data_IF_751167260073
#
_entry.id   IF_751167260073
#
_cell.length_a   1.000
_cell.length_b   1.000
_cell.length_c   1.000
_cell.angle_alpha   90.00
_cell.angle_beta   90.00
_cell.angle_gamma   90.00
#
_symmetry.space_group_name_H-M   'P 1'
#
loop_
_entity.id
_entity.type
_entity.pdbx_description
1 polymer ?
#
# COMPACT_ATOMS: atom_id res chain seq x y z
N UNK A 1 -8.78 -0.87 -10.46
CA UNK A 1 -7.55 -0.33 -9.16
C UNK A 1 -7.95 -1.34 -7.86
N UNK A 2 -8.72 -1.85 -7.80
CA UNK A 2 -9.18 -2.54 -6.58
C UNK A 2 -8.18 -3.95 -6.62
N UNK A 3 -7.45 -4.41 -7.93
CA UNK A 3 -6.71 -5.34 -8.07
C UNK A 3 -5.19 -5.10 -7.61
N UNK A 4 -5.35 -3.78 -7.91
CA UNK A 4 -3.51 -3.44 -7.16
C UNK A 4 -3.16 -3.73 -5.91
N UNK A 5 -3.81 -3.59 -5.11
CA UNK A 5 -3.73 -4.33 -3.54
C UNK A 5 -3.57 -5.29 -3.29
N UNK A 6 -4.24 -5.64 -4.31
CA UNK A 6 -4.52 -7.94 -4.04
C UNK A 6 -2.75 -8.43 -3.92
N UNK A 7 -1.88 -7.69 -5.10
CA UNK A 7 -0.80 -8.19 -5.31
C UNK A 7 -0.08 -8.03 -3.98
N UNK A 8 -0.32 -6.77 -3.47
CA UNK A 8 0.50 -7.13 -1.99
C UNK A 8 0.14 -7.46 -0.77
N UNK A 9 -0.70 -8.28 -0.80
CA UNK A 9 -1.60 -8.98 0.18
C UNK A 9 -1.65 -10.10 0.34
N UNK A 10 -1.29 -10.61 -1.19
CA UNK A 10 -1.76 -12.63 -1.38
C UNK A 10 -0.38 -13.34 -1.37
N UNK A 11 0.83 -12.80 -0.44
CA UNK A 11 2.16 -13.88 -0.04
C UNK A 11 2.05 -14.20 0.64
N UNK A 12 1.60 -13.99 1.98
CA UNK A 12 1.57 -14.13 3.59
C UNK A 12 1.18 -15.33 3.75
N UNK A 13 -0.23 -16.04 3.10
CA UNK A 13 -0.74 -17.22 3.80
C UNK A 13 -0.21 -18.25 3.39
N UNK A 14 0.55 -18.47 2.56
CA UNK A 14 1.41 -19.66 2.18
C UNK A 14 2.36 -20.56 3.22
N UNK A 15 3.16 -19.96 4.36
CA UNK A 15 3.99 -20.35 4.94
C UNK A 15 3.94 -20.85 6.72
N UNK A 16 2.75 -21.26 6.82
CA UNK A 16 2.16 -22.11 7.63
C UNK A 16 1.72 -23.28 7.41
N UNK A 17 2.78 -24.43 6.94
CA UNK A 17 2.24 -25.87 6.97
C UNK A 17 3.51 -26.79 6.91
N UNK A 18 4.19 -27.31 7.83
CA UNK A 18 5.09 -28.15 7.91
C UNK A 18 6.48 -28.04 8.25
N UNK A 19 6.65 -28.06 9.46
CA UNK A 19 7.53 -28.50 10.60
C UNK A 19 7.33 -29.78 10.69
N UNK A 20 8.00 -30.58 10.59
CA UNK A 20 8.28 -32.36 9.97
C UNK A 20 9.55 -32.59 10.26
N UNK A 21 9.84 -33.02 11.33
CA UNK A 21 11.48 -33.69 11.82
C UNK A 21 11.99 -34.40 10.85
N UNK A 22 13.05 -34.31 10.34
CA UNK A 22 14.50 -35.61 10.02
C UNK A 22 15.48 -34.91 9.16
N UNK A 23 17.11 -35.01 9.99
CA UNK A 23 17.63 -34.61 9.09
C UNK A 23 18.42 -36.02 7.97
N UNK A 24 18.58 -35.69 7.04
CA UNK A 24 20.38 -36.44 6.42
C UNK A 24 19.68 -35.96 4.34
N UNK A 25 20.87 -36.08 4.25
CA UNK A 25 21.38 -35.79 3.01
C UNK A 25 21.88 -34.72 2.12
N UNK A 26 22.93 -34.50 1.72
CA UNK A 26 23.31 -33.80 1.10
C UNK A 26 22.54 -34.14 -0.46
N UNK A 27 22.83 -32.97 -1.25
CA UNK A 27 22.60 -33.00 -2.62
C UNK A 27 22.52 -31.43 -2.96
N UNK A 28 23.55 -31.16 -3.63
CA UNK A 28 23.48 -29.77 -4.83
C UNK A 28 22.47 -29.13 -5.37
N UNK A 29 21.74 -28.63 -4.72
CA UNK A 29 20.45 -28.04 -5.15
C UNK A 29 20.76 -26.69 -5.61
N UNK A 30 21.06 -25.92 -6.82
CA UNK A 30 20.86 -24.52 -6.99
C UNK A 30 19.76 -24.00 -6.82
N UNK A 31 19.97 -22.38 -5.79
CA UNK A 31 18.55 -21.94 -5.32
C UNK A 31 17.83 -21.18 -6.39
N UNK A 32 16.47 -21.98 -6.39
CA UNK A 32 15.37 -21.67 -7.25
C UNK A 32 16.05 -20.05 -6.90
N UNK A 33 15.80 -19.19 -7.69
CA UNK A 33 15.93 -17.47 -7.64
C UNK A 33 14.30 -17.06 -7.00
N UNK A 34 13.88 -17.42 -5.94
CA UNK A 34 12.53 -16.86 -4.97
C UNK A 34 12.63 -15.28 -5.76
N UNK A 35 12.18 -14.55 -6.41
CA UNK A 35 11.57 -13.26 -6.85
C UNK A 35 11.34 -12.54 -5.90
N UNK A 36 12.97 -12.26 -5.08
CA UNK A 36 12.56 -11.03 -4.42
C UNK A 36 13.10 -10.03 -5.22
N UNK A 37 12.72 -9.61 -5.44
CA UNK A 37 12.68 -7.84 -6.14
C UNK A 37 13.63 -7.16 -5.36
N UNK A 38 14.87 -6.47 -5.41
CA UNK A 38 15.68 -5.97 -4.78
C UNK A 38 15.24 -4.99 -4.07
N UNK A 39 14.79 -4.80 -3.09
CA UNK A 39 14.54 -3.61 -1.78
C UNK A 39 15.85 -3.66 -1.22
N UNK A 40 17.02 -2.88 -1.47
CA UNK A 40 17.91 -2.71 -1.05
C UNK A 40 17.97 -3.72 0.43
N UNK A 41 19.22 -4.47 0.72
CA UNK A 41 19.44 -4.96 1.97
C UNK A 41 19.12 -5.00 3.42
N UNK A 42 17.98 -4.43 3.36
CA UNK A 42 17.29 -4.20 4.99
C UNK A 42 16.42 -4.95 5.14
N UNK A 43 16.47 -5.61 6.41
CA UNK A 43 15.21 -6.12 6.78
C UNK A 43 13.42 -5.90 6.03
N UNK A 44 12.80 -6.28 5.82
CA UNK A 44 11.38 -6.04 5.52
C UNK A 44 10.80 -5.56 6.79
N UNK A 45 10.22 -3.78 6.61
CA UNK A 45 9.67 -3.01 7.74
C UNK A 45 8.09 -3.11 7.57
N UNK A 46 7.49 -3.53 8.76
CA UNK A 46 6.40 -3.72 8.47
C UNK A 46 5.06 -2.74 9.53
N UNK A 47 4.50 -1.92 9.25
CA UNK A 47 3.65 -0.91 9.82
C UNK A 47 3.10 -1.08 11.00
N UNK A 48 3.53 -0.66 12.20
CA UNK A 48 3.60 -0.66 13.51
C UNK A 48 2.40 -0.58 14.11
N UNK A 49 1.75 -1.77 14.52
CA UNK A 49 0.80 -1.66 15.53
C UNK A 49 0.20 -3.13 15.98
N UNK A 50 -0.18 -2.91 17.30
CA UNK A 50 -0.80 -3.98 17.89
C UNK A 50 -1.90 -4.30 18.66
N UNK A 51 -2.16 -5.00 19.84
CA UNK A 51 -3.11 -4.56 20.85
C UNK A 51 -3.78 -3.29 21.24
N UNK A 52 -2.66 -2.19 21.95
CA UNK A 52 -3.35 -1.14 22.01
C UNK A 52 -4.15 -0.40 20.72
N UNK A 53 -3.90 -0.37 19.45
CA UNK A 53 -4.68 0.07 18.42
C UNK A 53 -5.91 -0.66 18.94
N UNK A 54 -5.54 -2.39 18.05
CA UNK A 54 -7.09 -3.39 17.96
C UNK A 54 -7.80 -2.80 19.06
N UNK A 55 -7.39 -3.15 20.11
CA UNK A 55 -8.48 -2.62 21.19
C UNK A 55 -8.87 -1.26 21.43
N UNK A 56 -8.55 -0.18 21.32
CA UNK A 56 -9.05 0.66 20.94
C UNK A 56 -10.34 0.49 19.63
N UNK A 57 -9.80 0.39 18.89
CA UNK A 57 -10.62 -0.06 17.41
C UNK A 57 -12.01 -0.88 17.72
N UNK A 58 -11.67 -2.09 18.15
CA UNK A 58 -12.64 -2.92 19.11
C UNK A 58 -13.35 -2.71 19.86
N UNK A 59 -13.26 -1.38 20.49
CA UNK A 59 -14.12 -0.48 22.07
C UNK A 59 -14.92 0.02 21.08
N UNK A 60 -14.74 0.80 19.99
CA UNK A 60 -14.73 1.94 19.00
C UNK A 60 -16.24 1.31 18.38
N UNK A 61 -16.69 0.44 17.69
CA UNK A 61 -16.99 -0.47 17.10
C UNK A 61 -17.02 -1.59 16.86
N UNK A 62 -18.05 -2.53 17.21
CA UNK A 62 -18.43 -3.78 17.74
C UNK A 62 -18.52 -4.89 15.94
N UNK A 63 -19.25 -3.48 15.45
CA UNK A 63 -18.57 -4.25 13.78
C UNK A 63 -17.61 -4.81 13.41
N UNK A 64 -16.50 -3.73 13.54
CA UNK A 64 -15.04 -3.63 12.94
C UNK A 64 -14.61 -4.65 13.88
N UNK A 65 -15.12 -4.64 14.86
CA UNK A 65 -14.70 -5.91 16.33
C UNK A 65 -14.66 -7.44 15.66
N UNK A 66 -15.80 -7.47 15.36
CA UNK A 66 -16.14 -9.00 14.41
C UNK A 66 -15.31 -9.26 13.78
N UNK A 67 -14.86 -8.08 12.45
CA UNK A 67 -14.01 -8.65 11.60
C UNK A 67 -12.34 -8.65 11.95
N UNK A 68 -11.91 -7.50 13.04
CA UNK A 68 -10.69 -7.86 14.03
C UNK A 68 -10.69 -9.03 14.35
N UNK A 69 -11.52 -9.85 14.91
CA UNK A 69 -11.52 -11.08 15.52
C UNK A 69 -11.03 -12.58 14.28
N UNK A 70 -11.67 -11.95 13.82
CA UNK A 70 -11.96 -13.27 12.88
C UNK A 70 -10.39 -13.02 11.55
N UNK A 71 -9.85 -11.70 11.87
CA UNK A 71 -8.70 -12.09 10.73
C UNK A 71 -7.37 -11.92 11.36
N UNK A 72 -7.70 -11.57 12.90
CA UNK A 72 -6.64 -11.43 13.67
C UNK A 72 -5.56 -10.42 13.27
N UNK A 73 -4.37 -10.00 13.18
CA UNK A 73 -3.49 -9.58 12.77
C UNK A 73 -2.87 -8.99 11.37
N UNK A 74 -3.22 -8.17 10.64
CA UNK A 74 -3.41 -8.13 9.29
C UNK A 74 -1.76 -7.03 9.17
N UNK A 75 -0.52 -8.34 8.67
CA UNK A 75 0.67 -7.87 8.54
C UNK A 75 0.68 -6.76 7.34
N UNK A 76 1.25 -5.55 7.36
CA UNK A 76 1.21 -4.84 6.13
C UNK A 76 2.62 -4.09 5.95
N UNK A 77 3.85 -4.41 5.04
CA UNK A 77 4.82 -4.19 4.12
C UNK A 77 5.13 -2.40 4.35
N UNK A 78 5.94 -2.22 4.87
CA UNK A 78 6.44 -0.08 4.39
C UNK A 78 7.48 -0.91 3.55
N UNK A 79 6.98 0.90 3.00
CA UNK A 79 8.09 0.81 1.20
C UNK A 79 8.52 2.55 2.05
N UNK A 80 9.85 2.35 2.80
CA UNK A 80 10.11 3.58 3.00
C UNK A 80 10.73 4.74 2.51
N UNK A 81 11.25 4.30 1.35
CA UNK A 81 11.90 5.20 0.28
C UNK A 81 10.72 5.48 -0.41
N UNK A 82 10.02 6.89 -0.37
CA UNK A 82 9.05 7.58 -0.84
C UNK A 82 9.33 7.56 -2.12
N UNK A 83 10.63 8.22 -3.08
CA UNK A 83 10.95 8.25 -4.34
C UNK A 83 10.59 6.64 -4.82
N UNK A 84 11.25 6.07 -4.98
CA UNK A 84 10.81 4.42 -5.39
C UNK A 84 9.44 3.79 -5.04
N UNK A 85 8.81 4.12 -4.45
CA UNK A 85 7.40 4.33 -4.11
C UNK A 85 6.55 5.17 -4.81
N UNK A 86 6.73 6.26 -5.10
CA UNK A 86 6.10 7.26 -5.94
C UNK A 86 6.52 6.98 -7.97
N UNK A 87 7.85 6.28 -8.16
CA UNK A 87 8.46 5.77 -9.34
C UNK A 87 7.22 4.83 -9.52
N UNK A 88 7.28 3.85 -8.35
CA UNK A 88 6.47 2.33 -9.07
C UNK A 88 5.27 2.78 -8.99
N UNK A 89 4.31 3.44 -8.18
CA UNK A 89 2.99 4.04 -8.42
C UNK A 89 2.34 4.38 -9.40
N UNK A 90 3.55 5.35 -10.24
CA UNK A 90 3.70 6.11 -12.10
C UNK A 90 3.63 5.08 -13.00
N UNK A 91 4.40 4.24 -12.71
CA UNK A 91 4.65 3.07 -13.40
C UNK A 91 3.78 2.21 -13.62
N UNK A 92 2.94 1.90 -12.24
CA UNK A 92 2.10 1.02 -12.08
C UNK A 92 0.75 1.32 -12.65
N UNK A 93 0.36 2.79 -12.90
CA UNK A 93 -0.72 3.25 -13.22
C UNK A 93 -1.75 2.71 -14.09
N UNK A 94 -2.89 2.20 -13.94
CA UNK A 94 -4.08 2.18 -15.40
C UNK A 94 -3.58 0.70 -15.92
N UNK A 95 -2.34 -0.30 -15.33
CA UNK A 95 -1.90 -1.05 -15.80
C UNK A 95 -2.42 -2.52 -14.81
N UNK A 96 -2.28 -3.66 -15.72
CA UNK A 96 -2.60 -5.11 -14.90
C UNK A 96 -1.40 -5.70 -13.75
N UNK A 97 -1.81 -6.34 -13.00
CA UNK A 97 -0.67 -6.80 -11.89
C UNK A 97 0.44 -7.46 -12.60
N UNK A 98 0.26 -8.07 -14.01
CA UNK A 98 1.29 -8.89 -14.75
C UNK A 98 1.83 -7.86 -15.67
N UNK A 99 1.40 -6.89 -16.29
CA UNK A 99 2.00 -5.79 -16.99
C UNK A 99 2.70 -5.16 -16.02
N UNK A 100 2.31 -4.56 -14.60
CA UNK A 100 3.29 -3.57 -13.95
C UNK A 100 4.54 -4.43 -13.73
N UNK A 101 4.76 -5.86 -13.25
CA UNK A 101 5.67 -6.68 -13.22
C UNK A 101 6.68 -6.89 -14.13
N UNK A 102 6.50 -6.90 -15.39
CA UNK A 102 7.09 -7.22 -16.69
C UNK A 102 7.56 -5.74 -16.81
N UNK A 103 6.48 -4.61 -16.46
CA UNK A 103 7.48 -2.68 -16.96
C UNK A 103 8.32 -2.92 -15.98
N UNK A 104 7.95 -3.41 -14.53
CA UNK A 104 8.84 -2.81 -13.26
C UNK A 104 10.03 -3.61 -13.13
N UNK A 105 10.41 -5.31 -14.09
CA UNK A 105 11.30 -5.66 -14.19
C UNK A 105 12.18 -5.14 -15.03
N UNK A 106 11.60 -4.92 -16.60
CA UNK A 106 12.49 -4.08 -17.30
C UNK A 106 13.39 -2.63 -17.06
N UNK A 107 12.71 -2.03 -16.02
CA UNK A 107 12.74 -0.61 -15.80
C UNK A 107 14.17 -0.91 -14.39
N UNK A 108 14.08 -1.90 -13.54
CA UNK A 108 14.96 -1.91 -13.12
C UNK A 108 16.38 -2.86 -13.87
N UNK A 109 16.23 -3.39 -14.61
CA UNK A 109 17.21 -4.09 -15.53
C UNK A 109 17.82 -2.42 -16.00
N UNK A 110 16.83 -1.57 -16.53
CA UNK A 110 17.55 -0.62 -17.20
C UNK A 110 18.50 0.36 -16.41
N UNK A 111 17.74 0.05 -15.20
CA UNK A 111 18.68 1.41 -14.30
C UNK A 111 20.04 0.71 -13.35
N UNK A 112 20.32 -0.28 -14.01
CA UNK A 112 21.57 -1.32 -13.37
C UNK A 112 20.96 -2.10 -12.31
N UNK A 113 19.63 -1.82 -11.45
CA UNK A 113 18.97 -2.76 -10.38
C UNK A 113 18.87 -1.37 -9.66
N UNK A 114 19.03 -0.12 -8.83
CA UNK A 114 18.96 0.89 -7.87
C UNK A 114 17.82 1.90 -9.19
N UNK A 115 16.90 2.34 -8.23
CA UNK A 115 15.90 3.14 -8.99
C UNK A 115 16.41 4.66 -7.73
N UNK A 116 17.03 5.13 -8.74
CA UNK A 116 17.45 6.43 -7.73
C UNK A 116 17.06 7.83 -8.73
N UNK A 117 17.46 9.14 -8.23
CA UNK A 117 17.32 10.32 -9.28
C UNK A 117 17.81 10.49 -10.40
N UNK A 118 19.54 9.91 -9.92
CA UNK A 118 20.48 10.17 -10.39
C UNK A 118 20.33 9.10 -12.27
N UNK A 119 19.94 7.91 -11.22
CA UNK A 119 20.28 6.71 -12.42
C UNK A 119 19.11 6.98 -13.58
N UNK A 120 17.48 8.04 -12.89
CA UNK A 120 16.67 7.53 -14.10
C UNK A 120 17.24 9.26 -14.73
N UNK A 121 17.59 10.12 -14.62
CA UNK A 121 18.12 11.19 -14.92
C UNK A 121 19.09 10.74 -15.91
N UNK A 122 19.80 10.03 -15.98
CA UNK A 122 21.17 9.56 -16.54
C UNK A 122 20.38 8.95 -17.88
N UNK A 123 19.02 8.29 -18.12
CA UNK A 123 18.53 7.49 -19.08
C UNK A 123 17.52 8.41 -20.00
N UNK A 124 17.31 7.81 -21.02
CA UNK A 124 16.09 8.83 -21.68
C UNK A 124 15.07 8.16 -21.59
N UNK A 125 14.06 9.48 -22.50
CA UNK A 125 12.57 9.10 -22.22
C UNK A 125 12.39 7.96 -23.58
N UNK A 126 13.13 7.98 -24.39
CA UNK A 126 12.83 7.05 -25.44
C UNK A 126 13.30 5.32 -24.54
N UNK A 127 14.28 5.50 -23.70
CA UNK A 127 14.64 4.12 -22.89
C UNK A 127 13.41 3.59 -22.08
N UNK A 128 13.29 4.83 -21.13
CA UNK A 128 12.39 4.86 -20.10
C UNK A 128 11.05 4.05 -20.72
N UNK A 129 10.27 4.58 -22.05
CA UNK A 129 8.90 3.56 -23.17
C UNK A 129 10.07 2.41 -23.39
N UNK A 130 10.61 1.95 -23.72
CA UNK A 130 11.11 0.84 -24.13
C UNK A 130 10.85 -0.33 -22.78
N UNK A 131 11.09 0.27 -21.53
CA UNK A 131 10.75 -0.36 -20.52
C UNK A 131 8.99 -0.90 -20.40
N UNK A 132 8.24 0.24 -21.29
CA UNK A 132 6.63 -0.50 -21.17
C UNK A 132 5.87 0.54 -20.82
N UNK A 133 6.77 1.63 -20.50
CA UNK A 133 6.13 2.99 -19.53
C UNK A 133 4.93 4.00 -21.21
N UNK A 134 4.29 4.50 -20.87
CA UNK A 134 3.93 5.55 -21.59
C UNK A 134 4.53 6.73 -22.01
N UNK A 135 4.85 7.34 -22.83
CA UNK A 135 5.44 8.82 -23.41
C UNK A 135 4.92 10.02 -21.61
N UNK A 136 3.76 9.78 -21.20
CA UNK A 136 3.49 10.56 -20.16
C UNK A 136 3.96 9.96 -18.96
N UNK A 137 4.12 8.72 -18.80
CA UNK A 137 4.38 8.17 -17.52
C UNK A 137 6.18 8.51 -17.25
N UNK A 138 6.95 8.32 -18.51
CA UNK A 138 8.66 8.56 -18.83
C UNK A 138 8.81 9.86 -18.15
N UNK A 139 8.09 10.55 -18.80
CA UNK A 139 7.89 12.64 -18.47
C UNK A 139 8.00 12.69 -16.96
N UNK A 140 6.19 11.81 -16.66
CA UNK A 140 6.28 11.89 -14.92
C UNK A 140 7.66 12.03 -14.10
N UNK A 141 8.31 10.43 -14.29
CA UNK A 141 9.34 9.92 -14.07
C UNK A 141 10.44 10.41 -13.53
N UNK A 142 10.78 11.23 -15.18
CA UNK A 142 11.95 12.00 -15.34
C UNK A 142 11.91 13.91 -14.60
N UNK A 143 10.46 14.05 -14.55
CA UNK A 143 10.41 15.22 -13.90
C UNK A 143 10.35 15.08 -12.39
N UNK A 144 9.97 13.82 -11.90
CA UNK A 144 10.15 13.73 -10.59
C UNK A 144 11.79 13.51 -9.57
N UNK A 145 12.57 12.47 -10.54
CA UNK A 145 13.94 12.87 -10.79
C UNK A 145 14.77 14.16 -10.17
N UNK A 146 14.39 14.67 -11.52
CA UNK A 146 15.13 16.18 -11.74
C UNK A 146 14.84 17.08 -10.44
N UNK A 147 13.23 17.32 -10.18
CA UNK A 147 12.85 17.69 -8.58
C UNK A 147 13.53 17.60 -7.94
N UNK A 148 13.43 16.25 -7.36
CA UNK A 148 14.70 15.95 -6.23
C UNK A 148 15.62 16.47 -6.62
N UNK A 149 16.80 15.95 -7.76
CA UNK A 149 18.31 16.49 -7.52
C UNK A 149 18.34 17.43 -7.89
N UNK A 150 17.34 18.65 -8.21
CA UNK A 150 17.05 20.21 -8.11
C UNK A 150 16.70 20.46 -6.14
N UNK A 151 16.78 19.77 -5.57
CA UNK A 151 16.13 19.90 -4.22
C UNK A 151 15.00 20.88 -4.39
N UNK A 152 14.13 20.65 -5.50
CA UNK A 152 12.89 21.04 -5.16
C UNK A 152 11.82 20.70 -4.13
N UNK A 153 11.98 19.18 -4.36
CA UNK A 153 11.64 18.42 -3.18
C UNK A 153 12.21 17.76 -2.07
N UNK A 154 11.96 17.44 -0.85
CA UNK A 154 12.56 16.70 0.15
C UNK A 154 12.19 15.53 0.94
N UNK A 155 12.14 14.56 0.46
CA UNK A 155 10.99 13.59 1.10
C UNK A 155 11.68 12.90 3.03
N UNK A 156 13.11 13.75 3.00
CA UNK A 156 13.62 13.73 4.89
C UNK A 156 12.94 14.19 5.45
N UNK A 157 12.57 15.58 4.91
CA UNK A 157 11.57 16.48 5.86
C UNK A 157 10.02 16.22 6.07
N UNK A 158 9.02 15.37 5.38
CA UNK A 158 7.75 14.79 5.29
C UNK A 158 8.01 14.15 6.97
N UNK A 159 9.37 13.18 7.52
CA UNK A 159 8.67 12.79 8.70
C UNK A 159 7.99 14.12 9.73
N UNK A 160 8.55 14.98 9.72
CA UNK A 160 8.29 15.95 10.49
C UNK A 160 7.02 17.10 10.22
N UNK A 161 6.47 17.03 9.04
CA UNK A 161 5.08 17.54 8.73
C UNK A 161 3.75 17.13 8.67
N UNK A 162 3.33 17.48 8.87
CA UNK A 162 1.70 17.20 8.89
C UNK A 162 1.22 15.82 7.82
N UNK A 163 0.05 15.34 8.07
CA UNK A 163 -0.54 14.85 7.01
C UNK A 163 -0.79 15.54 5.93
N UNK A 164 -1.75 16.88 5.90
CA UNK A 164 -2.01 17.89 4.98
C UNK A 164 -1.37 17.84 4.42
N UNK A 165 0.18 18.83 4.69
CA UNK A 165 0.86 19.60 4.29
C UNK A 165 2.13 18.40 3.49
N UNK A 166 1.59 17.15 4.17
CA UNK A 166 2.44 16.11 3.15
C UNK A 166 2.13 15.25 1.57
N UNK A 167 0.49 15.42 1.53
CA UNK A 167 -0.48 15.61 0.74
C UNK A 167 -0.34 16.63 -0.25
N UNK A 168 -0.77 17.80 0.23
CA UNK A 168 0.00 18.84 -0.13
C UNK A 168 1.22 18.99 -1.10
N UNK A 169 2.19 18.66 -0.60
CA UNK A 169 3.47 18.57 -1.17
C UNK A 169 3.05 17.98 -2.54
N UNK A 170 2.78 16.36 -2.34
CA UNK A 170 2.69 15.47 -2.70
C UNK A 170 1.98 15.34 -4.03
N UNK A 171 0.80 15.85 -4.06
CA UNK A 171 -0.53 16.39 -5.12
C UNK A 171 0.62 17.45 -6.34
N UNK A 172 1.50 18.67 -5.87
CA UNK A 172 2.52 19.08 -6.95
C UNK A 172 2.85 18.54 -8.02
N UNK A 173 3.22 17.29 -7.70
CA UNK A 173 4.03 16.24 -8.39
C UNK A 173 3.17 16.10 -9.40
N UNK A 174 3.70 15.48 -10.84
CA UNK A 174 2.80 15.43 -12.19
C UNK A 174 2.57 13.44 -11.70
N UNK A 175 1.53 13.38 -12.11
CA UNK A 175 0.45 12.25 -12.31
C UNK A 175 0.19 11.43 -10.32
N UNK A 176 0.43 12.30 -9.83
CA UNK A 176 0.15 12.27 -8.21
C UNK A 176 -1.01 12.82 -7.70
N UNK A 177 -1.94 11.74 -7.76
CA UNK A 177 -3.27 12.42 -6.99
C UNK A 177 -3.27 12.01 -5.16
N UNK A 178 -4.85 12.69 -4.42
CA UNK A 178 -4.47 12.58 -3.60
C UNK A 178 -4.58 11.56 -3.07
N UNK A 179 -5.33 10.39 -3.38
CA UNK A 179 -5.35 8.88 -2.77
C UNK A 179 -3.87 8.14 -2.98
N UNK A 180 -3.18 8.74 -4.27
CA UNK A 180 -1.52 8.63 -4.21
C UNK A 180 -0.85 8.84 -3.09
N UNK A 181 -1.25 9.75 -2.60
CA UNK A 181 -0.61 10.71 -1.24
C UNK A 181 -0.70 10.07 0.00
N UNK A 182 -1.75 9.73 0.00
CA UNK A 182 -2.66 9.05 1.43
C UNK A 182 -1.49 7.90 1.61
N UNK A 183 -1.51 6.89 0.28
CA UNK A 183 -1.08 5.67 0.43
C UNK A 183 0.49 5.29 0.82
N UNK A 184 1.17 7.62 0.15
CA UNK A 184 2.51 7.95 0.86
C UNK A 184 2.64 7.58 2.31
N UNK A 185 1.52 8.14 2.56
CA UNK A 185 1.25 7.90 4.40
C UNK A 185 1.12 6.99 4.81
N UNK A 186 0.68 6.11 4.49
CA UNK A 186 0.01 4.75 5.13
C UNK A 186 1.20 4.03 5.03
N UNK A 187 1.86 3.71 3.41
CA UNK A 187 3.03 2.70 3.37
C UNK A 187 4.20 2.91 3.42
N UNK A 188 4.67 4.60 3.44
CA UNK A 188 6.19 5.12 3.34
C UNK A 188 6.64 5.44 4.66
N UNK A 189 5.35 5.86 5.30
CA UNK A 189 5.58 6.71 6.29
C UNK A 189 5.07 6.33 7.40
N UNK A 190 4.24 5.56 7.45
CA UNK A 190 3.67 4.45 8.43
C UNK A 190 2.45 5.50 9.47
N UNK A 191 1.59 6.15 8.91
CA UNK A 191 0.87 7.01 9.34
C UNK A 191 -0.46 6.42 9.95
N UNK A 192 -0.88 6.86 11.36
CA UNK A 192 -1.80 5.87 11.90
C UNK A 192 -2.99 6.55 11.23
N UNK A 193 -3.33 7.76 10.85
CA UNK A 193 -4.56 8.04 11.12
C UNK A 193 -4.87 8.36 9.47
N UNK A 194 -5.42 7.73 8.75
CA UNK A 194 -5.34 7.79 7.21
C UNK A 194 -6.76 7.33 6.87
N UNK A 195 -7.59 8.00 6.18
CA UNK A 195 -8.68 7.17 5.73
C UNK A 195 -9.27 7.58 4.15
N UNK A 196 -8.53 7.20 3.79
CA UNK A 196 -8.68 7.55 1.96
C UNK A 196 -10.41 7.13 1.99
N UNK A 197 -10.73 8.52 1.45
CA UNK A 197 -12.31 8.23 1.02
C UNK A 197 -12.39 7.90 -0.59
N UNK A 198 -11.13 8.64 -0.96
CA UNK A 198 -11.17 8.08 -2.83
C UNK A 198 -11.03 6.69 -3.35
N UNK A 199 -10.38 5.77 -2.08
CA UNK A 199 -10.04 4.60 -1.95
C UNK A 199 -11.70 3.77 -2.19
N UNK A 200 -11.67 2.89 -3.65
CA UNK A 200 -12.92 2.64 -3.39
C UNK A 200 -13.07 1.61 -2.85
N UNK A 201 -11.87 0.27 -2.76
CA UNK A 201 -11.82 -0.70 -1.65
C UNK A 201 -12.31 -0.49 -0.11
N UNK A 202 -11.99 0.88 0.53
CA UNK A 202 -12.21 1.25 1.62
C UNK A 202 -13.61 1.51 1.23
N UNK A 203 -14.17 2.57 0.57
CA UNK A 203 -15.85 2.30 0.31
C UNK A 203 -16.31 1.35 0.36
N UNK A 204 -16.39 -0.04 -0.71
CA UNK A 204 -16.92 -1.17 -0.51
C UNK A 204 -16.65 -1.72 1.04
N UNK A 205 -15.63 -2.07 1.68
CA UNK A 205 -15.13 -2.26 2.77
C UNK A 205 -16.43 -1.53 3.96
N UNK A 206 -16.37 -0.58 3.92
CA UNK A 206 -17.46 0.46 4.65
C UNK A 206 -19.31 -0.16 4.18
N UNK A 207 -19.59 -0.21 2.96
CA UNK A 207 -20.68 -0.46 2.39
C UNK A 207 -20.97 -1.94 3.09
N UNK A 208 -19.94 -2.94 2.89
CA UNK A 208 -20.16 -4.49 3.51
C UNK A 208 -20.06 -4.49 5.01
N UNK A 209 -19.45 -3.67 5.41
CA UNK A 209 -19.46 -3.65 7.24
C UNK A 209 -20.95 -2.78 7.52
N UNK A 210 -21.10 -2.04 7.42
CA UNK A 210 -22.81 -1.17 7.45
C UNK A 210 -23.56 -0.91 6.43
N UNK A 211 -23.78 -2.01 5.53
CA UNK A 211 -24.90 -1.70 4.92
C UNK A 211 -25.23 -0.65 3.85
N UNK A 212 -24.72 0.31 3.80
CA UNK A 212 -24.54 1.27 3.25
C UNK A 212 -24.57 1.14 1.53
N UNK A 213 -25.70 2.07 0.84
CA UNK A 213 -25.80 1.91 -0.46
C UNK A 213 -24.80 2.86 -1.36
N UNK A 214 -24.60 4.30 -0.40
CA UNK A 214 -23.11 4.91 -1.10
C UNK A 214 -22.47 5.25 0.10
N UNK A 215 -21.33 4.88 -0.18
CA UNK A 215 -20.67 6.49 0.81
C UNK A 215 -20.26 8.06 0.39
N UNK A 216 -21.26 9.11 1.42
CA UNK A 216 -21.07 10.21 1.38
C UNK A 216 -19.49 10.53 1.70
N UNK A 217 -19.25 11.43 1.48
CA UNK A 217 -18.07 12.12 2.18
C UNK A 217 -17.79 12.79 3.86
N UNK A 218 -19.31 12.78 4.35
CA UNK A 218 -19.73 13.14 5.51
C UNK A 218 -19.82 11.59 6.10
N UNK A 219 -20.16 10.34 5.35
CA UNK A 219 -19.79 9.32 6.17
C UNK A 219 -18.49 8.98 6.28
N UNK A 220 -18.05 9.18 5.27
CA UNK A 220 -16.09 9.05 5.36
C UNK A 220 -15.28 9.40 6.44
N UNK A 221 -16.11 10.78 6.33
CA UNK A 221 -15.33 11.62 8.08
C UNK A 221 -16.19 11.04 9.19
N UNK A 222 -17.38 10.98 9.21
CA UNK A 222 -17.82 9.98 10.27
C UNK A 222 -16.82 8.75 10.81
N UNK A 223 -16.78 8.35 9.82
CA UNK A 223 -16.09 6.90 10.40
C UNK A 223 -14.11 7.02 10.55
N UNK A 224 -13.87 7.82 9.92
CA UNK A 224 -12.65 8.99 9.77
C UNK A 224 -12.51 9.22 11.43
N UNK A 225 -13.25 10.03 12.13
CA UNK A 225 -13.61 10.21 13.49
C UNK A 225 -13.64 9.19 14.64
N UNK A 226 -14.79 8.26 14.14
CA UNK A 226 -14.55 6.88 15.04
C UNK A 226 -13.48 6.04 15.28
N UNK A 227 -12.77 6.23 14.04
CA UNK A 227 -11.23 5.10 14.12
C UNK A 227 -9.99 5.86 14.69
N UNK A 228 -10.82 7.58 13.96
CA UNK A 228 -9.05 8.18 15.00
C UNK A 228 -9.16 8.00 16.36
N UNK A 229 -7.35 7.75 16.90
CA UNK A 229 -6.50 8.14 16.00
C UNK A 229 -5.80 6.86 14.76
N UNK A 230 -6.33 5.85 14.86
CA UNK A 230 -6.05 4.79 14.38
C UNK A 230 -6.77 4.50 12.91
N UNK A 231 -7.12 4.94 12.25
CA UNK A 231 -8.01 4.85 10.94
C UNK A 231 -7.43 4.26 9.60
N UNK A 232 -5.45 4.32 9.85
CA UNK A 232 -5.10 3.46 8.93
C UNK A 232 -4.89 1.70 9.30
N UNK A 233 -4.90 1.53 10.77
CA UNK A 233 -5.44 0.50 10.71
C UNK A 233 -6.55 -0.27 10.35
N UNK A 234 -7.92 0.50 11.21
CA UNK A 234 -9.22 0.14 10.27
C UNK A 234 -9.23 -0.04 9.01
N UNK A 235 -8.36 0.74 8.41
CA UNK A 235 -8.49 0.36 6.63
C UNK A 235 -8.13 -0.71 6.46
N UNK A 236 -6.96 -1.68 6.84
CA UNK A 236 -6.48 -2.90 6.59
C UNK A 236 -7.45 -4.07 6.82
N UNK A 237 -8.42 -3.55 7.70
CA UNK A 237 -9.58 -4.32 7.92
C UNK A 237 -10.70 -4.15 6.62
N UNK A 238 -10.92 -2.98 6.73
CA UNK A 238 -11.64 -2.37 5.43
C UNK A 238 -11.68 -3.13 3.84
N UNK A 239 -9.70 -3.25 3.93
CA UNK A 239 -9.62 -3.48 2.44
C UNK A 239 -9.55 -5.55 2.68
N UNK A 240 -9.33 -5.69 3.43
CA UNK A 240 -9.55 -7.00 3.49
C UNK A 240 -10.86 -7.80 3.81
N UNK A 241 -12.08 -6.92 4.22
CA UNK A 241 -13.12 -7.20 4.19
C UNK A 241 -13.68 -7.33 2.43
N UNK A 242 -13.24 -5.57 1.64
CA UNK A 242 -13.41 -5.36 0.69
C UNK A 242 -13.25 -7.20 -0.62
N UNK A 243 -11.69 -6.81 -0.29
CA UNK A 243 -11.52 -8.10 -1.19
C UNK A 243 -11.89 -9.94 -0.77
N UNK A 244 -12.64 -10.11 0.04
CA UNK A 244 -12.96 -10.97 0.11
C UNK A 244 -12.02 -12.04 1.26
N UNK A 245 -11.26 -11.36 2.19
CA UNK A 245 -10.40 -12.08 2.85
C UNK A 245 -10.71 -12.31 4.22
N UNK A 246 -12.05 -12.00 4.12
CA UNK A 246 -12.59 -11.92 5.98
C UNK A 246 -13.95 -12.05 5.34
N UNK A 247 -14.49 -13.16 6.08
CA UNK A 247 -15.82 -13.53 5.43
C UNK A 247 -16.72 -12.61 6.60
N UNK A 248 -17.61 -12.03 6.50
CA UNK A 248 -18.21 -10.82 6.99
C UNK A 248 -19.78 -11.28 6.84
N UNK A 249 -20.74 -11.90 8.19
CA UNK A 249 -22.10 -11.69 7.76
C UNK A 249 -22.59 -10.17 8.76
N UNK A 250 -23.20 -9.42 8.01
CA UNK A 250 -24.11 -8.81 9.04
C UNK A 250 -24.92 -8.80 9.69
N UNK A 251 -25.09 -8.63 10.84
CA UNK A 251 -26.35 -8.98 11.76
C UNK A 251 -27.67 -8.39 11.39
N UNK A 252 -28.49 -8.78 11.17
CA UNK A 252 -30.02 -8.82 10.25
C UNK A 252 -30.37 -7.48 12.11
N UNK A 253 -31.27 -6.58 11.17
CA UNK A 253 -31.37 -5.53 12.08
C UNK A 253 -32.08 -5.40 13.55
N UNK A 254 -33.39 -6.76 13.37
CA UNK A 254 -33.30 -6.89 14.66
C UNK A 254 -32.92 -7.54 16.10
N UNK A 255 -31.16 -7.79 15.91
CA UNK A 255 -30.90 -8.29 16.35
C UNK A 255 -30.13 -7.34 17.80
N UNK A 256 -30.45 -5.78 17.46
CA UNK A 256 -29.58 -4.65 17.92
C UNK A 256 -30.53 -4.12 18.71
N UNK A 257 -32.15 -4.50 19.04
CA UNK A 257 -32.79 -4.22 20.21
C UNK A 257 -33.19 -5.04 21.60
N UNK A 258 -31.90 -5.80 22.16
CA UNK A 258 -32.31 -6.53 23.25
C UNK A 258 -30.91 -6.22 24.08
#
# INVERSE_FOLDING_TARGET
MVEWFKALVLKTSEVQASVGSNPTLSATILPRLSRRVFYYGSAMLYFEYGEKELNYLKKKDKRLAAVIEKAGVIQRELYPDIFVSLVNSIAGQQISRHAKASVWRRFMELLGGAVTPQAIDAVTEEQLRGCGLSGRKAVYIKRLAQKVLNGEIDFGAFAAMADEEVIAELIKLDGIGKWTAEMQLIFSLGRKNILSFGDAAIQNGLKRLYGHKKITLALAEKYHKRYSPYASVASFYLWALANGDVEYERPRRNAEKI
#
